data_IF_742828248171
#
_entry.id   IF_742828248171
#
_cell.length_a   1.000
_cell.length_b   1.000
_cell.length_c   1.000
_cell.angle_alpha   90.00
_cell.angle_beta   90.00
_cell.angle_gamma   90.00
#
_symmetry.space_group_name_H-M   'P 1'
#
loop_
_entity.id
_entity.type
_entity.pdbx_description
1 polymer ?
#
# COMPACT_ATOMS: atom_id res chain seq x y z
N UNK A 1 2.97 -27.66 -7.81
CA UNK A 1 3.35 -26.17 -7.48
C UNK A 1 3.02 -25.23 -7.61
N UNK A 2 2.58 -25.07 -6.38
CA UNK A 2 1.66 -23.56 -6.45
C UNK A 2 2.43 -22.45 -6.15
N UNK A 3 2.18 -21.53 -7.49
CA UNK A 3 2.56 -19.85 -7.57
C UNK A 3 2.46 -19.25 -6.69
N UNK A 4 3.23 -18.55 -6.20
CA UNK A 4 3.79 -17.49 -4.93
C UNK A 4 3.50 -16.19 -5.45
N UNK A 5 2.63 -15.19 -5.66
CA UNK A 5 2.78 -13.75 -6.37
C UNK A 5 2.95 -12.99 -4.93
N UNK A 6 3.68 -11.85 -4.83
CA UNK A 6 4.17 -10.53 -3.92
C UNK A 6 3.70 -9.36 -4.27
N UNK A 7 2.42 -9.03 -3.54
CA UNK A 7 2.37 -7.42 -4.12
C UNK A 7 2.84 -6.56 -3.53
N UNK A 8 3.57 -5.39 -3.61
CA UNK A 8 4.55 -4.85 -2.83
C UNK A 8 3.66 -2.97 -3.12
N UNK A 9 3.29 -2.53 -1.96
CA UNK A 9 2.81 -1.57 -1.62
C UNK A 9 3.02 -0.77 -0.24
N UNK A 10 2.75 0.05 0.07
CA UNK A 10 2.90 1.34 1.13
C UNK A 10 1.50 1.72 1.49
N UNK A 11 0.99 1.99 3.04
CA UNK A 11 0.09 1.92 3.25
C UNK A 11 0.22 4.35 3.77
N UNK A 12 0.92 4.64 2.27
CA UNK A 12 0.94 5.99 2.57
C UNK A 12 0.09 6.68 1.73
N UNK A 13 -1.64 6.59 2.11
CA UNK A 13 -2.80 7.10 1.04
C UNK A 13 -2.64 6.56 0.10
N UNK A 14 -3.40 7.35 -0.82
CA UNK A 14 -3.63 7.34 -2.44
C UNK A 14 -4.49 6.39 -2.86
N UNK A 15 -4.97 5.37 -2.17
CA UNK A 15 -6.09 4.07 -2.52
C UNK A 15 -5.07 3.15 -2.64
N UNK A 16 -3.56 2.95 -2.75
CA UNK A 16 -2.66 1.85 -3.08
C UNK A 16 -3.43 0.51 -2.21
N UNK A 17 -3.36 0.62 -1.20
CA UNK A 17 -4.12 -0.56 -0.38
C UNK A 17 -5.27 -0.84 -1.12
N UNK A 18 -6.22 -0.36 -1.19
CA UNK A 18 -7.81 -0.84 -2.22
C UNK A 18 -7.18 -1.22 -3.13
N UNK A 19 -6.59 -1.07 -4.11
CA UNK A 19 -6.11 -1.50 -5.23
C UNK A 19 -5.41 -2.47 -5.32
N UNK A 20 -4.70 -2.72 -4.20
CA UNK A 20 -3.68 -4.21 -3.89
C UNK A 20 -4.59 -4.72 -3.51
N UNK A 21 -5.74 -4.82 -2.67
CA UNK A 21 -6.68 -6.01 -1.82
C UNK A 21 -7.81 -6.37 -3.62
N UNK A 22 -8.11 -5.22 -4.54
CA UNK A 22 -8.83 -5.54 -5.35
C UNK A 22 -8.14 -6.60 -6.63
N UNK A 23 -6.45 -6.72 -6.65
CA UNK A 23 -5.61 -7.30 -7.70
C UNK A 23 -5.99 -8.55 -6.65
N UNK A 24 -5.56 -8.69 -5.15
CA UNK A 24 -5.34 -10.16 -4.82
C UNK A 24 -7.10 -10.77 -5.02
N UNK A 25 -8.17 -10.16 -4.71
CA UNK A 25 -9.66 -10.90 -4.32
C UNK A 25 -9.72 -11.22 -6.39
N UNK A 26 -9.32 -10.53 -6.90
CA UNK A 26 -9.49 -11.03 -8.68
C UNK A 26 -8.45 -11.73 -8.90
N UNK A 27 -6.94 -12.19 -8.63
CA UNK A 27 -6.59 -13.25 -8.19
C UNK A 27 -6.95 -14.81 -7.81
N UNK A 28 -7.28 -14.87 -6.75
CA UNK A 28 -8.25 -15.51 -5.70
C UNK A 28 -9.16 -15.82 -6.49
N UNK A 29 -10.41 -15.39 -7.07
CA UNK A 29 -11.30 -15.13 -7.93
C UNK A 29 -11.24 -16.18 -9.28
N UNK A 30 -10.00 -16.14 -9.91
CA UNK A 30 -9.48 -16.49 -10.90
C UNK A 30 -8.65 -17.95 -11.00
N UNK A 31 -8.06 -18.24 -10.25
CA UNK A 31 -7.06 -18.93 -9.92
C UNK A 31 -7.07 -19.94 -8.74
N UNK A 32 -8.06 -19.79 -7.49
CA UNK A 32 -8.75 -20.28 -5.94
C UNK A 32 -7.04 -20.65 -5.27
N UNK A 33 -7.54 -21.86 -5.14
CA UNK A 33 -5.90 -22.49 -4.14
C UNK A 33 -4.73 -22.89 -5.39
N UNK A 34 -5.14 -22.64 -6.98
CA UNK A 34 -4.00 -22.96 -7.16
C UNK A 34 -2.29 -21.34 -7.32
N UNK A 35 -3.01 -20.31 -6.76
CA UNK A 35 -1.94 -19.16 -6.47
C UNK A 35 -2.48 -18.51 -4.92
N UNK A 36 -1.06 -18.64 -4.34
CA UNK A 36 -1.21 -17.72 -3.36
C UNK A 36 -0.79 -16.21 -3.73
N UNK A 37 -1.48 -15.82 -3.05
CA UNK A 37 -1.15 -14.13 -3.30
C UNK A 37 -1.30 -13.01 -2.03
N UNK A 38 0.09 -12.86 -1.00
CA UNK A 38 0.35 -11.95 -0.33
C UNK A 38 0.48 -10.15 -1.03
N UNK A 39 0.31 -9.61 0.44
CA UNK A 39 0.40 -8.12 0.24
C UNK A 39 1.59 -7.59 1.64
N UNK A 40 2.38 -6.98 0.67
CA UNK A 40 3.04 -6.12 1.97
C UNK A 40 3.68 -4.89 1.72
N UNK A 41 3.68 -4.39 3.16
CA UNK A 41 4.46 -3.24 3.22
C UNK A 41 5.26 -2.62 3.32
N UNK A 42 6.17 -2.95 1.33
CA UNK A 42 7.50 -2.75 2.03
C UNK A 42 8.26 -1.19 2.60
N UNK A 43 7.60 -0.10 2.86
CA UNK A 43 8.42 1.02 3.41
C UNK A 43 8.31 0.62 5.29
N UNK A 44 7.00 0.01 5.56
CA UNK A 44 6.92 -0.52 6.61
C UNK A 44 7.19 -1.63 7.49
N UNK A 45 8.01 -2.74 6.40
CA UNK A 45 8.51 -4.07 6.72
C UNK A 45 10.51 -3.76 6.46
N UNK A 46 10.48 -3.30 5.53
CA UNK A 46 11.87 -3.65 4.54
C UNK A 46 12.93 -2.08 4.96
N UNK A 47 12.27 -0.60 5.68
CA UNK A 47 13.15 0.43 5.38
C UNK A 47 13.65 0.67 6.73
N UNK A 48 14.90 1.19 6.74
CA UNK A 48 15.87 2.21 8.23
C UNK A 48 14.60 2.62 8.55
N UNK A 49 14.50 3.01 9.53
CA UNK A 49 14.31 4.27 10.55
C UNK A 49 14.67 5.92 9.79
N UNK A 50 14.20 7.08 9.38
CA UNK A 50 12.71 6.88 9.59
C UNK A 50 11.38 6.45 8.72
N UNK A 51 11.76 5.75 7.88
CA UNK A 51 11.16 5.76 6.52
C UNK A 51 10.28 4.51 7.03
N UNK A 52 9.98 3.54 7.71
CA UNK A 52 9.61 2.42 7.82
C UNK A 52 8.02 3.15 9.05
N UNK A 53 8.42 4.26 9.08
CA UNK A 53 7.39 5.23 10.23
C UNK A 53 6.46 5.92 9.68
N UNK A 54 7.22 6.09 8.07
CA UNK A 54 6.20 6.86 6.83
C UNK A 54 5.01 6.51 6.70
N UNK A 55 4.32 4.99 6.62
CA UNK A 55 3.12 4.76 6.80
C UNK A 55 2.15 5.53 7.57
N UNK A 56 2.70 5.09 8.81
CA UNK A 56 1.89 5.04 9.98
C UNK A 56 1.80 7.27 10.04
N UNK A 57 3.13 7.43 9.70
CA UNK A 57 3.09 9.57 9.56
C UNK A 57 2.13 10.13 8.57
N UNK A 58 2.21 9.17 7.49
CA UNK A 58 1.26 10.02 6.32
C UNK A 58 0.24 10.63 5.95
N UNK A 59 -0.83 9.95 6.65
CA UNK A 59 -2.22 10.78 7.20
C UNK A 59 -1.87 12.19 7.51
N UNK A 60 -1.26 11.77 9.02
CA UNK A 60 -1.20 13.45 9.43
C UNK A 60 -0.28 14.06 9.10
N UNK A 61 0.68 13.70 8.10
CA UNK A 61 1.02 14.78 7.54
C UNK A 61 0.14 15.42 6.40
N UNK A 62 -0.45 14.48 5.55
CA UNK A 62 -1.00 15.02 4.32
C UNK A 62 -2.67 15.83 5.05
N UNK A 63 -3.10 15.60 6.82
CA UNK A 63 -4.00 16.14 7.15
C UNK A 63 -3.55 18.06 7.57
N UNK A 64 -1.95 18.19 8.18
CA UNK A 64 -1.39 19.32 8.86
C UNK A 64 -1.03 19.66 7.71
N UNK A 65 -0.38 19.31 6.61
CA UNK A 65 0.19 19.87 5.59
C UNK A 65 -0.68 20.53 4.19
N UNK A 66 -2.23 20.53 4.33
CA UNK A 66 -3.36 21.29 3.70
C UNK A 66 -2.94 22.67 3.62
N UNK A 67 -2.08 22.95 4.26
CA UNK A 67 -1.51 24.42 4.07
C UNK A 67 -1.31 24.53 2.79
N UNK A 68 -0.18 23.43 2.63
CA UNK A 68 1.09 23.55 1.64
C UNK A 68 0.81 23.61 0.16
N UNK A 69 -0.54 23.24 0.02
CA UNK A 69 -0.69 22.30 -1.09
C UNK A 69 -2.02 23.32 -1.89
N UNK A 70 -2.64 23.47 -0.50
CA UNK A 70 -4.26 24.25 -0.81
C UNK A 70 -4.01 25.15 -2.02
N UNK A 71 -2.74 25.96 -2.33
CA UNK A 71 -2.76 26.98 -3.20
C UNK A 71 -2.34 26.38 -4.89
N UNK A 72 -2.14 25.19 -5.24
CA UNK A 72 -1.98 23.85 -5.70
C UNK A 72 -3.51 23.42 -6.67
N UNK A 73 -4.39 23.05 -5.59
CA UNK A 73 -5.50 22.59 -5.92
C UNK A 73 -6.61 23.73 -6.16
N UNK A 74 -6.67 24.55 -6.38
CA UNK A 74 -7.76 25.33 -6.08
C UNK A 74 -8.19 25.81 -7.85
#
# INVERSE_FOLDING_TARGET
>A
MIQHIVILMSDTGGGHRASAEAIQEALSMKYGEALQVELVDVLKAYTPYPFNRFPAWYPTIIARGSRLWGPGFR
#
